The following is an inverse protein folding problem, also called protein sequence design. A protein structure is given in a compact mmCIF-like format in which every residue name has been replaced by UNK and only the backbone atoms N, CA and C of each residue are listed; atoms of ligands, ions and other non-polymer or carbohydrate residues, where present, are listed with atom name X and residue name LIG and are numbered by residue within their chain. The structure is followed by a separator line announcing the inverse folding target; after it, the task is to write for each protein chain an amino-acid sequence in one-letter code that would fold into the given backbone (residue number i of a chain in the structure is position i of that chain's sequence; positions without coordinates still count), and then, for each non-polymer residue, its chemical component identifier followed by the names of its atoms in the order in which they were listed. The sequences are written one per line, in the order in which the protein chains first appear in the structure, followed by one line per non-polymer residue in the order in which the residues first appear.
data_IF_914578463755
#
_entry.id   IF_914578463755
#
_cell.length_a   1.000
_cell.length_b   1.000
_cell.length_c   1.000
_cell.angle_alpha   90.00
_cell.angle_beta   90.00
_cell.angle_gamma   90.00
#
_symmetry.space_group_name_H-M   'P 1'
#
loop_
_entity.id
_entity.type
_entity.pdbx_description
1 polymer ?
#
# COMPACT_ATOMS: atom_id res chain seq x y z
N UNK A 1 -13.95 2.10 19.66
CA UNK A 1 -13.94 3.56 19.00
C UNK A 1 -15.47 4.00 18.33
N UNK A 2 -16.33 4.51 18.23
CA UNK A 2 -17.29 4.73 16.89
C UNK A 2 -16.52 5.20 15.65
N UNK A 3 -16.24 4.41 14.87
CA UNK A 3 -16.62 4.24 13.37
C UNK A 3 -17.59 5.75 13.17
N UNK A 4 -16.41 6.81 12.65
CA UNK A 4 -16.99 7.89 12.03
C UNK A 4 -17.76 7.98 10.61
N UNK A 5 -17.90 7.10 10.47
CA UNK A 5 -17.90 6.70 8.73
C UNK A 5 -19.23 6.40 8.91
N UNK A 6 -20.05 7.56 8.11
CA UNK A 6 -21.42 7.56 7.83
C UNK A 6 -21.91 5.88 6.99
N UNK A 7 -23.03 5.29 7.47
CA UNK A 7 -23.43 3.76 7.19
C UNK A 7 -22.56 3.68 5.93
N UNK A 8 -21.76 2.52 5.99
CA UNK A 8 -21.04 2.39 4.43
C UNK A 8 -22.10 1.83 3.80
N UNK A 9 -22.42 2.68 2.38
CA UNK A 9 -23.96 1.94 1.48
C UNK A 9 -23.02 0.63 1.26
N UNK A 10 -24.00 -0.35 1.38
CA UNK A 10 -23.84 -2.04 1.46
C UNK A 10 -22.74 -2.16 -0.33
N UNK A 11 -22.65 -0.84 -0.93
CA UNK A 11 -21.94 -1.46 -2.30
C UNK A 11 -20.54 -1.12 -2.20
N UNK A 12 -20.41 -0.37 -1.10
CA UNK A 12 -18.58 0.12 -0.66
C UNK A 12 -18.23 -1.23 -0.06
N UNK A 13 -19.41 -1.93 0.84
CA UNK A 13 -18.61 -2.83 1.37
C UNK A 13 -18.30 -4.06 0.28
N UNK A 14 -19.21 -4.23 -0.18
CA UNK A 14 -18.98 -5.33 -1.35
C UNK A 14 -17.59 -4.86 -2.15
N UNK A 15 -17.59 -3.99 -2.75
CA UNK A 15 -16.90 -3.00 -3.26
C UNK A 15 -14.86 -3.44 -2.63
N UNK A 16 -15.03 -3.22 -1.35
CA UNK A 16 -14.16 -3.43 -0.26
C UNK A 16 -13.90 -5.04 -0.52
N UNK A 17 -14.77 -5.73 0.12
CA UNK A 17 -14.31 -6.93 0.00
C UNK A 17 -14.21 -8.04 -0.96
N UNK A 18 -14.40 -7.48 -2.26
CA UNK A 18 -13.76 -7.80 -3.71
C UNK A 18 -12.29 -7.40 -3.76
N UNK A 19 -12.20 -5.89 -3.82
CA UNK A 19 -11.37 -5.23 -3.74
C UNK A 19 -10.10 -5.34 -2.96
N UNK A 20 -10.28 -6.17 -1.21
CA UNK A 20 -9.00 -6.55 -0.56
C UNK A 20 -8.53 -8.14 -1.14
N UNK A 21 -9.87 -8.60 -1.87
CA UNK A 21 -9.25 -9.77 -2.06
C UNK A 21 -8.27 -9.97 -3.56
N UNK A 22 -8.68 -8.78 -4.30
CA UNK A 22 -7.49 -8.10 -5.44
C UNK A 22 -6.52 -7.86 -4.94
N UNK A 23 -6.33 -7.26 -4.17
CA UNK A 23 -4.72 -6.61 -3.75
C UNK A 23 -3.99 -7.61 -2.96
N UNK A 24 -4.60 -8.69 -2.56
CA UNK A 24 -4.06 -9.85 -2.39
C UNK A 24 -3.02 -10.94 -3.54
N UNK A 25 -3.85 -10.47 -4.61
CA UNK A 25 -4.20 -11.71 -5.69
C UNK A 25 -2.95 -11.03 -6.52
N UNK A 26 -1.62 -12.31 -6.79
CA UNK A 26 -0.81 -11.96 -7.29
C UNK A 26 -0.42 -12.04 -8.66
N UNK A 27 -0.17 -11.35 -9.74
CA UNK A 27 -0.23 -11.43 -11.03
C UNK A 27 0.06 -12.94 -11.94
N UNK A 28 0.74 -13.57 -11.06
CA UNK A 28 1.50 -15.23 -11.34
C UNK A 28 0.39 -16.23 -11.27
N UNK A 29 -0.78 -15.68 -10.80
CA UNK A 29 -1.96 -16.86 -10.36
C UNK A 29 -2.82 -16.76 -11.64
N UNK A 30 -3.80 -15.52 -12.14
CA UNK A 30 -4.43 -15.40 -13.01
C UNK A 30 -4.37 -14.03 -14.16
N UNK A 31 -3.40 -13.42 -14.06
CA UNK A 31 -3.12 -12.03 -14.83
C UNK A 31 -3.03 -12.74 -16.82
N UNK A 32 -2.84 -14.13 -16.87
CA UNK A 32 -2.72 -14.20 -18.13
C UNK A 32 -4.59 -15.46 -18.76
N UNK A 33 -5.17 -15.32 -17.62
CA UNK A 33 -6.75 -15.61 -17.93
C UNK A 33 -7.47 -14.43 -17.95
N UNK A 34 -7.02 -13.40 -17.61
CA UNK A 34 -7.65 -12.07 -17.26
C UNK A 34 -7.01 -10.73 -16.85
N UNK A 35 -6.32 -9.93 -17.29
CA UNK A 35 -5.63 -8.59 -16.93
C UNK A 35 -6.73 -8.14 -15.46
N UNK A 36 -7.87 -8.01 -15.57
CA UNK A 36 -8.20 -7.89 -14.49
C UNK A 36 -7.87 -8.83 -12.97
N UNK A 37 -7.90 -9.96 -12.82
CA UNK A 37 -7.85 -10.54 -11.65
C UNK A 37 -6.32 -10.37 -10.98
N UNK A 38 -6.03 -9.48 -10.95
CA UNK A 38 -4.44 -9.00 -9.90
C UNK A 38 -4.33 -7.69 -9.29
N UNK A 39 -3.39 -7.77 -8.33
CA UNK A 39 -3.31 -6.14 -7.68
C UNK A 39 -2.47 -5.25 -8.50
N UNK A 40 -2.04 -5.55 -10.16
CA UNK A 40 -1.08 -4.67 -10.40
C UNK A 40 -2.15 -2.62 -10.60
N UNK A 41 -3.58 -2.77 -11.44
CA UNK A 41 -3.67 -1.45 -11.24
C UNK A 41 -3.96 -0.63 -9.92
N UNK A 42 -4.24 -1.56 -8.75
CA UNK A 42 -4.60 -1.06 -7.65
C UNK A 42 -3.10 -0.39 -6.90
N UNK A 43 -2.12 -1.35 -7.53
CA UNK A 43 -0.78 -0.66 -7.25
C UNK A 43 -0.32 0.37 -7.99
N UNK A 44 -0.79 0.57 -9.03
CA UNK A 44 -0.25 1.93 -9.66
C UNK A 44 -1.17 3.40 -8.80
N UNK A 45 -2.67 3.12 -8.74
CA UNK A 45 -3.40 3.79 -7.66
C UNK A 45 -2.63 4.18 -6.64
N UNK A 46 -1.91 3.09 -6.12
CA UNK A 46 -1.70 3.13 -4.95
C UNK A 46 0.35 3.71 -4.58
N UNK A 47 0.67 4.03 -5.94
CA UNK A 47 1.97 4.44 -5.61
C UNK A 47 1.83 6.09 -6.33
N UNK A 48 0.55 6.33 -7.06
CA UNK A 48 0.22 7.66 -7.05
C UNK A 48 -0.10 8.36 -6.23
N UNK A 49 -0.81 7.72 -5.36
CA UNK A 49 -1.92 9.08 -4.51
C UNK A 49 -0.77 8.53 -3.07
N UNK A 50 0.41 7.35 -3.00
CA UNK A 50 1.31 7.95 -2.13
C UNK A 50 2.24 9.06 -2.27
N UNK A 51 2.78 9.33 -3.51
CA UNK A 51 3.70 10.07 -4.08
C UNK A 51 2.76 11.38 -3.49
N UNK A 52 1.86 11.61 -3.71
CA UNK A 52 0.75 12.96 -3.44
C UNK A 52 1.03 12.79 -2.23
N UNK A 53 0.69 12.49 -1.75
CA UNK A 53 0.38 12.37 0.44
C UNK A 53 1.73 12.33 1.15
N UNK A 54 3.00 12.02 0.65
CA UNK A 54 4.19 12.11 0.78
C UNK A 54 4.85 13.89 0.40
N UNK A 55 4.13 14.25 -1.08
CA UNK A 55 4.63 15.44 -1.28
C UNK A 55 4.20 16.47 -0.71
N UNK A 56 2.63 16.34 -0.22
CA UNK A 56 2.24 17.26 0.47
C UNK A 56 2.48 17.57 1.98
N UNK A 57 2.86 16.30 2.56
CA UNK A 57 3.42 16.09 4.13
C UNK A 57 4.73 16.81 3.72
N UNK A 58 5.70 16.74 3.02
CA UNK A 58 6.91 17.08 3.28
C UNK A 58 6.56 19.03 2.76
N UNK A 59 6.02 19.28 1.72
CA UNK A 59 5.86 20.79 1.53
C UNK A 59 5.56 21.44 3.26
N UNK A 60 4.30 21.05 3.65
CA UNK A 60 3.92 21.65 4.90
C UNK A 60 4.62 21.56 5.57
N UNK A 61 5.44 20.35 6.13
CA UNK A 61 6.43 20.32 7.16
C UNK A 61 7.68 21.13 7.16
N UNK A 62 7.88 21.61 5.81
CA UNK A 62 9.31 22.16 5.52
C UNK A 62 9.02 23.35 4.24
N UNK A 63 7.66 24.61 4.82
CA UNK A 63 7.84 25.20 3.91
C UNK A 63 8.49 26.46 3.03
N UNK A 64 9.99 26.21 4.00
CA UNK A 64 11.11 27.19 3.57
C UNK A 64 11.85 26.40 2.47
N UNK A 65 11.96 25.07 2.78
CA UNK A 65 12.93 24.14 1.88
C UNK A 65 12.30 24.19 0.47
N UNK A 66 14.51 24.26 0.24
CA UNK A 66 14.54 24.18 -1.10
C UNK A 66 14.01 23.49 -1.94
N UNK A 67 13.11 23.64 -3.22
CA UNK A 67 12.42 22.72 -4.25
C UNK A 67 13.43 21.21 -4.54
N UNK A 68 14.57 21.27 -4.73
CA UNK A 68 15.60 20.46 -5.11
C UNK A 68 15.88 19.30 -3.72
N UNK A 69 15.45 19.69 -2.52
CA UNK A 69 16.11 19.49 -0.74
C UNK A 69 14.51 18.22 -0.90
N UNK A 70 13.35 19.04 -1.15
CA UNK A 70 12.02 18.33 -1.13
C UNK A 70 12.00 17.13 -2.23
N UNK A 71 12.12 17.31 -3.17
CA UNK A 71 12.42 16.17 -4.46
C UNK A 71 13.81 15.22 -3.84
N UNK A 72 14.40 15.10 -3.49
CA UNK A 72 15.57 14.36 -2.86
C UNK A 72 15.00 13.57 -1.90
N UNK A 73 13.79 14.54 -0.53
CA UNK A 73 13.53 13.81 0.47
C UNK A 73 12.74 13.17 0.12
N UNK A 74 11.59 13.66 -0.51
CA UNK A 74 10.38 12.53 -1.34
C UNK A 74 10.76 11.43 -2.07
N UNK A 75 11.63 11.14 -3.08
CA UNK A 75 12.50 10.14 -3.39
C UNK A 75 12.90 9.36 -2.43
N UNK A 76 13.74 9.78 -1.45
CA UNK A 76 14.58 8.38 -0.18
C UNK A 76 13.15 7.90 0.48
N UNK A 77 11.84 9.04 0.88
CA UNK A 77 11.15 8.53 1.82
C UNK A 77 9.75 7.53 0.82
N UNK A 78 9.61 7.98 -0.31
CA UNK A 78 8.95 6.72 -1.45
C UNK A 78 9.36 5.74 -1.82
N UNK A 79 10.75 5.45 -2.10
CA UNK A 79 11.58 4.10 -2.38
C UNK A 79 11.23 2.86 -1.82
N UNK A 80 10.24 2.07 -2.50
CA UNK A 80 9.83 1.29 -2.43
C UNK A 80 10.27 -0.01 -1.29
N UNK A 81 11.53 0.09 -0.35
CA UNK A 81 11.93 -0.64 0.48
C UNK A 81 11.12 0.08 1.47
N UNK A 82 11.04 0.73 2.05
CA UNK A 82 9.81 0.76 3.00
C UNK A 82 8.47 0.10 3.22
N UNK A 83 7.37 0.34 2.07
CA UNK A 83 6.25 -0.40 1.63
C UNK A 83 5.77 -1.21 2.42
N UNK A 84 6.86 -2.70 1.17
CA UNK A 84 6.46 -3.87 2.01
C UNK A 84 7.20 -4.43 3.06
N UNK A 85 8.08 -3.42 3.80
CA UNK A 85 8.20 -3.66 5.50
C UNK A 85 6.87 -3.67 6.52
N UNK A 86 6.62 -2.76 6.24
CA UNK A 86 4.99 -2.44 7.22
C UNK A 86 4.19 -3.29 7.02
N UNK A 87 3.94 -4.05 6.15
CA UNK A 87 3.19 -5.20 5.56
C UNK A 87 3.59 -6.34 6.14
N UNK A 88 4.98 -5.98 6.12
CA UNK A 88 5.52 -7.74 7.03
C UNK A 88 5.36 -7.69 8.76
N UNK A 89 5.97 -6.53 9.19
CA UNK A 89 5.33 -6.65 10.24
C UNK A 89 4.13 -6.33 10.91
N UNK A 90 3.01 -6.26 9.73
CA UNK A 90 1.76 -6.33 10.71
C UNK A 90 1.10 -7.62 10.16
N UNK A 91 2.43 -8.64 9.71
CA UNK A 91 1.86 -10.26 9.02
C UNK A 91 0.82 -10.40 7.84
N UNK A 92 0.49 -8.99 7.16
CA UNK A 92 -0.44 -9.37 5.95
C UNK A 92 0.19 -10.04 4.92
N UNK A 93 1.83 -10.20 5.06
CA UNK A 93 1.84 -10.71 3.71
C UNK A 93 1.67 -12.45 3.35
N UNK A 94 1.33 -13.26 4.75
CA UNK A 94 0.58 -14.43 4.40
C UNK A 94 0.09 -14.62 3.57
N UNK A 95 -0.72 -13.54 3.78
CA UNK A 95 -1.96 -13.81 2.76
C UNK A 95 -2.07 -13.55 1.03
N UNK A 96 -0.94 -12.97 0.82
CA UNK A 96 -0.88 -12.87 -0.58
C UNK A 96 -0.69 -14.40 -1.21
N UNK A 97 -1.77 -14.55 -2.38
CA UNK A 97 -2.13 -15.28 -2.96
C UNK A 97 -1.48 -15.19 -4.07
N UNK A 98 -0.39 -16.64 -4.15
CA UNK A 98 0.28 -16.66 -5.35
C UNK A 98 -0.21 -18.15 -6.32
N UNK A 99 0.61 -18.25 -7.36
CA UNK A 99 0.33 -19.83 -8.47
C UNK A 99 0.76 -20.70 -7.74
N UNK A 100 0.36 -21.83 -7.86
CA UNK A 100 1.60 -23.12 -7.27
C UNK A 100 2.81 -23.39 -7.90
N UNK A 101 3.20 -22.76 -9.02
CA UNK A 101 4.40 -22.85 -9.79
C UNK A 101 5.41 -22.07 -9.05
N UNK A 102 4.59 -20.78 -8.44
CA UNK A 102 6.05 -19.70 -7.38
C UNK A 102 5.57 -19.75 -6.16
N UNK A 103 4.76 -20.62 -5.77
CA UNK A 103 4.33 -19.46 -3.96
C UNK A 103 5.73 -19.94 -3.49
N UNK A 104 6.43 -21.29 -3.73
CA UNK A 104 7.72 -21.89 -2.22
C UNK A 104 9.07 -20.96 -2.88
N UNK A 105 8.80 -20.45 -4.30
CA UNK A 105 9.39 -19.04 -4.39
C UNK A 105 10.02 -17.91 -3.53
N UNK A 106 8.50 -17.60 -3.51
CA UNK A 106 8.37 -16.02 -2.81
C UNK A 106 8.10 -16.54 -1.19
N UNK A 107 7.70 -17.86 -0.73
CA UNK A 107 8.26 -18.18 0.55
C UNK A 107 9.47 -17.92 0.81
N UNK A 108 10.92 -18.92 0.07
CA UNK A 108 12.37 -19.00 0.45
C UNK A 108 12.75 -18.30 -0.11
N UNK A 109 12.59 -17.34 -1.06
CA UNK A 109 13.52 -15.91 -1.41
C UNK A 109 12.90 -14.52 -1.55
N UNK A 110 13.66 -13.48 -0.47
CA UNK A 110 13.55 -12.62 0.36
C UNK A 110 13.31 -11.34 -1.18
N UNK A 111 13.79 -11.86 -2.35
CA UNK A 111 14.50 -10.62 -2.67
C UNK A 111 13.06 -10.84 -4.33
N UNK A 112 12.32 -12.24 -4.46
CA UNK A 112 10.99 -12.23 -4.73
C UNK A 112 10.26 -11.76 -4.20
N UNK A 113 10.31 -11.82 -2.59
CA UNK A 113 8.84 -11.47 -1.45
C UNK A 113 9.04 -10.50 -1.21
N UNK A 114 9.54 -9.27 -1.43
CA UNK A 114 10.21 -8.26 -1.00
C UNK A 114 9.14 -7.10 -1.86
N UNK A 115 9.48 -7.38 -2.93
CA UNK A 115 8.93 -6.56 -4.58
C UNK A 115 7.21 -6.85 -4.46
N UNK A 116 6.46 -8.45 -4.13
CA UNK A 116 5.35 -8.57 -4.06
C UNK A 116 4.59 -7.45 -2.71
N UNK A 117 5.57 -7.82 -1.61
CA UNK A 117 4.86 -7.20 -0.21
C UNK A 117 4.82 -5.50 -0.55
N UNK A 118 5.98 -5.06 -0.98
CA UNK A 118 5.53 -3.73 -1.67
C UNK A 118 4.40 -3.46 -2.33
N UNK A 119 4.29 -3.92 -3.78
CA UNK A 119 3.04 -4.09 -4.73
C UNK A 119 1.46 -4.19 -3.56
N UNK A 120 1.89 -5.10 -2.49
CA UNK A 120 0.14 -5.44 -2.13
C UNK A 120 0.13 -3.94 -1.33
N UNK A 121 0.80 -3.54 -0.53
CA UNK A 121 0.96 -2.53 0.32
C UNK A 121 0.25 -1.31 -0.56
N UNK A 122 1.17 -1.01 -1.77
CA UNK A 122 0.32 0.08 -3.23
C UNK A 122 -1.06 0.04 -3.09
N UNK A 123 -1.15 -1.49 -3.01
CA UNK A 123 -2.96 -1.67 -3.80
C UNK A 123 -3.33 -1.52 -2.72
N UNK A 124 -3.53 -2.03 -1.41
CA UNK A 124 -4.09 -1.51 -0.57
C UNK A 124 -4.35 0.29 -0.38
N UNK A 125 -3.49 0.90 -0.61
CA UNK A 125 -3.64 2.64 -0.46
C UNK A 125 -4.83 2.53 -1.71
N UNK A 126 -4.12 2.31 -3.11
CA UNK A 126 -5.30 2.40 -4.13
C UNK A 126 -6.43 1.90 -3.99
N UNK A 127 -6.71 1.06 -3.24
CA UNK A 127 -8.16 0.64 -2.79
C UNK A 127 -8.89 1.63 -1.55
N UNK A 128 -8.00 1.62 -1.14
CA UNK A 128 -8.72 2.89 0.38
C UNK A 128 -8.61 4.08 -0.76
N UNK A 129 -8.39 4.73 -1.45
CA UNK A 129 -8.59 5.75 -2.31
C UNK A 129 -9.49 5.42 -3.21
N UNK A 130 -9.68 4.35 -3.62
CA UNK A 130 -11.37 4.36 -4.94
C UNK A 130 -12.46 4.31 -4.13
N UNK A 131 -12.56 3.52 -2.87
CA UNK A 131 -13.61 3.61 -2.17
C UNK A 131 -13.84 4.79 -0.77
N UNK A 132 -12.48 5.28 -0.45
CA UNK A 132 -12.94 6.64 0.54
C UNK A 132 -12.09 7.51 0.58
N UNK A 133 -11.44 7.85 -0.43
CA UNK A 133 -10.23 8.68 -1.18
C UNK A 133 -8.89 9.17 -0.08
N UNK A 134 -8.56 10.42 -0.43
CA UNK A 134 -7.51 10.74 -0.11
C UNK A 134 -6.94 10.99 1.61
N UNK A 135 -8.23 11.44 1.99
CA UNK A 135 -7.86 11.69 3.63
C UNK A 135 -7.61 10.15 4.13
N UNK A 136 -8.68 9.30 3.66
CA UNK A 136 -8.62 7.75 4.63
C UNK A 136 -7.23 7.25 3.94
N UNK A 137 -6.49 7.27 3.01
CA UNK A 137 -5.12 7.18 2.36
C UNK A 137 -4.19 7.65 3.53
N UNK A 138 -4.03 8.97 3.68
CA UNK A 138 -3.89 9.58 5.05
C UNK A 138 -3.40 8.80 6.44
N UNK A 139 -4.74 8.78 6.18
CA UNK A 139 -4.96 7.53 7.81
C UNK A 139 -4.15 6.42 7.72
N UNK A 140 -4.51 5.84 6.82
CA UNK A 140 -4.26 4.15 6.55
C UNK A 140 -2.45 4.00 6.73
N UNK A 141 -1.62 4.97 6.09
CA UNK A 141 -0.35 5.25 5.88
C UNK A 141 -0.12 5.50 7.21
N UNK A 142 -0.13 6.74 8.24
CA UNK A 142 0.81 7.13 8.98
C UNK A 142 0.07 6.53 10.49
N UNK A 143 -0.91 5.99 10.36
CA UNK A 143 -2.12 5.31 11.91
C UNK A 143 -1.63 4.12 11.83
N UNK A 144 -2.03 3.41 10.53
CA UNK A 144 -1.80 2.24 10.35
C UNK A 144 -0.62 1.42 10.03
N UNK A 145 -0.05 1.86 9.06
CA UNK A 145 1.40 1.38 8.48
C UNK A 145 2.77 2.24 9.02
N UNK A 146 2.32 3.22 10.17
CA UNK A 146 3.68 3.86 10.82
C UNK A 146 4.57 4.47 9.51
N UNK A 147 4.09 4.82 8.73
CA UNK A 147 4.77 5.61 7.70
C UNK A 147 5.60 6.59 8.26
N UNK A 148 6.86 7.21 8.63
CA UNK A 148 7.87 8.26 9.06
C UNK A 148 7.60 8.13 10.52
N UNK A 149 7.68 6.35 11.33
CA UNK A 149 7.80 7.22 12.76
C UNK A 149 8.75 7.05 13.73
N UNK A 150 8.59 8.47 13.44
CA UNK A 150 9.86 9.57 14.86
C UNK A 150 10.39 9.11 15.97
N UNK A 151 8.92 8.21 16.69
CA UNK A 151 9.51 7.50 17.85
C UNK A 151 10.23 6.58 17.40
N UNK A 152 11.37 5.90 18.82
CA UNK A 152 12.02 5.07 18.74
C UNK A 152 11.34 3.60 18.78
N UNK A 153 11.11 2.63 18.49
CA UNK A 153 10.51 1.16 18.68
C UNK A 153 10.49 1.63 20.58
N UNK A 154 9.68 1.48 21.11
CA UNK A 154 10.03 0.79 22.51
C UNK A 154 10.92 -0.31 22.73
N UNK A 155 11.61 -0.38 23.08
CA UNK A 155 12.37 -1.40 23.48
C UNK A 155 11.91 -2.23 24.46
#
# INVERSE_FOLDING_TARGET
MTDRIPDIPEAKNIELGLGLQLCFLHPSKYKFEHPRFCYERLEYLGQKIQDLVMGERLLMKHLDAPGKWLQERHQRLVMNKFCGRYLREKYLHGFIIYSEQVQDSYKHNRRLRNPATTAVQQALHGLSYAVYGKPDVRRLMFEVFDFEQIQPKAV
#
